data_IF_303301034816
#
_entry.id   IF_303301034816
#
_cell.length_a   1.000
_cell.length_b   1.000
_cell.length_c   1.000
_cell.angle_alpha   90.00
_cell.angle_beta   90.00
_cell.angle_gamma   90.00
#
_symmetry.space_group_name_H-M   'P 1'
#
loop_
_entity.id
_entity.type
_entity.pdbx_description
1 polymer ?
#
# COMPACT_ATOMS: atom_id res chain seq x y z
N UNK A 1 -77.53 1.50 15.42
CA UNK A 1 -76.70 0.52 14.82
C UNK A 1 -75.42 1.14 15.09
N UNK A 2 -74.64 1.22 16.12
CA UNK A 2 -73.34 2.24 16.06
C UNK A 2 -71.95 1.13 15.63
N UNK A 3 -71.69 1.36 14.13
CA UNK A 3 -70.59 0.91 13.23
C UNK A 3 -69.16 0.80 14.40
N UNK A 4 -68.55 0.10 15.00
CA UNK A 4 -67.19 0.31 15.52
C UNK A 4 -66.04 0.57 14.90
N UNK A 5 -65.71 1.76 14.51
CA UNK A 5 -64.32 1.49 13.45
C UNK A 5 -63.45 0.94 14.60
N UNK A 6 -62.55 0.05 13.77
CA UNK A 6 -61.15 -1.30 13.86
C UNK A 6 -60.24 -0.64 14.38
N UNK A 7 -59.77 -0.93 15.99
CA UNK A 7 -58.58 -0.25 16.15
C UNK A 7 -57.44 -0.82 15.72
N UNK A 8 -57.57 -1.53 14.87
CA UNK A 8 -56.46 -2.05 13.84
C UNK A 8 -55.75 -1.18 13.47
N UNK A 9 -55.81 0.46 12.78
CA UNK A 9 -55.15 0.96 12.13
C UNK A 9 -53.92 1.43 12.59
N UNK A 10 -54.18 1.96 14.12
CA UNK A 10 -53.29 2.78 14.75
C UNK A 10 -52.48 2.13 15.28
N UNK A 11 -52.38 0.59 15.85
CA UNK A 11 -51.20 -0.65 16.43
C UNK A 11 -50.26 -0.41 15.06
N UNK A 12 -51.20 -0.87 13.91
CA UNK A 12 -50.00 -1.11 12.66
C UNK A 12 -49.35 0.30 12.41
N UNK A 13 -50.00 1.26 11.82
CA UNK A 13 -49.20 2.75 12.38
C UNK A 13 -48.33 2.28 12.72
N UNK A 14 -48.15 1.96 14.28
CA UNK A 14 -47.25 2.24 14.94
C UNK A 14 -45.99 1.41 14.94
N UNK A 15 -46.58 0.17 14.39
CA UNK A 15 -45.29 -0.74 14.38
C UNK A 15 -44.68 -0.27 13.21
N UNK A 16 -45.20 0.30 12.01
CA UNK A 16 -44.28 0.34 11.08
C UNK A 16 -43.61 1.83 11.28
N UNK A 17 -43.94 2.84 12.18
CA UNK A 17 -43.21 3.75 12.41
C UNK A 17 -41.77 3.32 13.39
N UNK A 18 -41.95 2.40 14.32
CA UNK A 18 -41.10 1.82 15.17
C UNK A 18 -40.04 0.51 14.31
N UNK A 19 -40.74 0.24 12.85
CA UNK A 19 -39.70 -0.66 12.27
C UNK A 19 -38.94 0.32 11.40
N UNK A 20 -39.80 1.52 11.23
CA UNK A 20 -38.99 2.59 10.34
C UNK A 20 -37.97 3.19 11.06
N UNK A 21 -37.99 3.78 12.37
CA UNK A 21 -36.84 3.97 13.21
C UNK A 21 -35.85 2.74 13.54
N UNK A 22 -36.35 1.91 13.46
CA UNK A 22 -35.34 0.62 13.42
C UNK A 22 -34.47 1.09 12.69
N UNK A 23 -34.55 0.64 11.15
CA UNK A 23 -34.36 0.66 10.12
C UNK A 23 -33.45 2.12 9.72
N UNK A 24 -33.70 3.22 10.42
CA UNK A 24 -33.08 4.94 10.26
C UNK A 24 -32.03 4.30 11.29
N UNK A 25 -32.16 3.85 12.31
CA UNK A 25 -30.51 3.84 13.41
C UNK A 25 -30.11 2.67 12.82
N UNK A 26 -30.22 1.56 12.25
CA UNK A 26 -29.26 0.76 11.66
C UNK A 26 -28.51 1.01 10.52
N UNK A 27 -29.35 2.26 9.94
CA UNK A 27 -28.51 3.09 8.64
C UNK A 27 -27.57 3.86 8.91
N UNK A 28 -27.63 4.47 9.99
CA UNK A 28 -26.83 5.50 10.47
C UNK A 28 -26.48 4.94 12.17
N UNK A 29 -25.91 4.18 11.91
CA UNK A 29 -24.55 3.23 13.00
C UNK A 29 -23.44 4.20 12.51
N UNK A 30 -22.99 4.42 13.81
CA UNK A 30 -21.59 5.24 13.54
C UNK A 30 -20.29 3.74 13.86
N UNK A 31 -20.27 3.71 12.73
CA UNK A 31 -19.10 2.55 12.71
C UNK A 31 -19.55 1.54 11.59
N UNK A 32 -19.59 2.35 9.95
CA UNK A 32 -19.69 1.86 8.78
C UNK A 32 -17.71 2.15 8.36
N UNK A 33 -17.34 0.90 8.61
CA UNK A 33 -15.75 0.86 8.70
C UNK A 33 -15.29 1.49 7.23
N UNK A 34 -14.60 2.58 7.16
CA UNK A 34 -14.20 3.45 6.38
C UNK A 34 -13.52 2.29 5.26
N UNK A 35 -14.06 2.27 4.46
CA UNK A 35 -14.16 1.52 3.30
C UNK A 35 -12.63 1.88 2.69
N UNK A 36 -11.35 0.41 3.10
CA UNK A 36 -10.04 1.07 2.52
C UNK A 36 -10.21 1.03 1.05
N UNK A 37 -9.72 1.99 0.55
CA UNK A 37 -9.75 2.15 -0.78
C UNK A 37 -9.14 1.11 -1.42
N UNK A 38 -9.64 0.54 -2.57
CA UNK A 38 -8.68 -0.44 -3.64
C UNK A 38 -7.33 -0.64 -4.04
N UNK A 39 -6.85 -1.62 -3.69
CA UNK A 39 -5.13 -1.10 -4.84
C UNK A 39 -5.50 -0.80 -6.12
N UNK A 40 -4.79 0.27 -6.50
CA UNK A 40 -4.55 1.09 -7.48
C UNK A 40 -3.26 1.00 -8.34
N UNK A 41 -2.49 1.10 -7.33
CA UNK A 41 -0.86 0.93 -8.17
C UNK A 41 -0.06 -0.06 -7.08
N UNK A 42 0.70 -0.74 -7.50
CA UNK A 42 1.22 -2.18 -6.93
C UNK A 42 2.92 -1.81 -7.45
N UNK A 43 3.88 -1.61 -6.67
CA UNK A 43 5.23 -1.64 -6.82
C UNK A 43 5.90 -3.34 -6.77
N UNK A 44 6.72 -4.08 -7.44
CA UNK A 44 7.12 -5.19 -7.21
C UNK A 44 8.79 -4.47 -7.41
N UNK A 45 9.46 -5.29 -5.82
CA UNK A 45 11.23 -5.32 -6.19
C UNK A 45 11.53 -6.59 -6.12
N UNK A 46 12.13 -7.05 -7.14
CA UNK A 46 13.09 -8.27 -7.50
C UNK A 46 14.18 -8.51 -7.57
N UNK A 47 15.06 -9.76 -7.06
CA UNK A 47 16.12 -9.96 -7.25
C UNK A 47 16.60 -11.23 -7.44
N UNK A 48 17.68 -11.82 -8.12
CA UNK A 48 17.59 -12.92 -8.31
C UNK A 48 17.25 -14.32 -7.14
N UNK A 49 16.53 -14.96 -7.92
CA UNK A 49 16.30 -16.01 -6.94
C UNK A 49 16.62 -16.51 -6.23
N UNK A 50 17.07 -17.55 -4.65
CA UNK A 50 18.50 -17.94 -4.81
C UNK A 50 19.67 -17.31 -3.76
N UNK A 51 19.28 -15.99 -3.87
CA UNK A 51 20.49 -15.27 -3.54
C UNK A 51 19.62 -15.27 -1.87
N UNK A 52 20.96 -14.41 -1.51
CA UNK A 52 20.67 -14.51 0.39
C UNK A 52 20.87 -13.02 0.86
N UNK A 53 20.84 -11.98 -0.73
CA UNK A 53 20.66 -10.36 -0.10
C UNK A 53 19.12 -10.25 0.17
N UNK A 54 19.31 -9.23 1.20
CA UNK A 54 18.26 -8.84 2.00
C UNK A 54 18.10 -7.54 1.27
N UNK A 55 17.44 -6.76 0.64
CA UNK A 55 17.34 -5.87 0.12
C UNK A 55 15.20 -5.23 0.64
N UNK A 56 15.81 -4.53 1.35
CA UNK A 56 14.77 -3.40 1.70
C UNK A 56 14.19 -2.70 1.19
N UNK A 57 13.22 -1.83 0.43
CA UNK A 57 12.14 -0.76 -0.46
C UNK A 57 11.87 0.44 0.75
N UNK A 58 12.63 1.47 0.71
CA UNK A 58 11.82 2.24 1.42
C UNK A 58 11.03 3.63 0.68
N UNK A 59 10.04 4.20 0.99
CA UNK A 59 9.04 4.66 0.51
C UNK A 59 9.09 5.93 1.32
N UNK A 60 9.50 7.20 1.05
CA UNK A 60 8.93 7.93 1.64
C UNK A 60 7.26 8.86 0.56
N UNK A 61 6.90 8.76 1.94
CA UNK A 61 5.22 9.85 1.58
C UNK A 61 5.54 11.49 1.42
N UNK A 62 4.60 12.02 0.68
CA UNK A 62 4.22 13.21 1.04
C UNK A 62 4.30 13.99 1.89
N UNK A 63 3.63 13.19 3.23
CA UNK A 63 3.21 13.72 4.32
C UNK A 63 5.02 13.16 5.42
N UNK A 64 5.99 13.07 4.46
CA UNK A 64 6.94 12.95 5.56
C UNK A 64 6.87 11.48 5.99
N UNK A 65 6.26 10.35 6.07
CA UNK A 65 6.13 8.83 6.40
C UNK A 65 6.96 8.22 5.99
N UNK A 66 7.92 7.30 6.36
CA UNK A 66 8.83 6.73 5.78
C UNK A 66 8.21 5.18 6.08
N UNK A 67 7.80 4.13 4.65
CA UNK A 67 7.33 2.71 4.84
C UNK A 67 8.14 2.08 4.09
N UNK A 68 8.67 1.15 5.17
CA UNK A 68 9.86 0.16 5.21
C UNK A 68 9.52 -1.18 5.83
N UNK A 69 10.37 -1.97 6.28
CA UNK A 69 10.29 -2.87 7.21
C UNK A 69 9.74 -2.75 8.62
N UNK A 70 10.24 -2.30 8.97
CA UNK A 70 9.59 -1.68 9.93
C UNK A 70 8.33 -0.87 10.73
N UNK A 71 8.00 -0.18 9.25
CA UNK A 71 6.73 0.78 9.69
C UNK A 71 5.97 0.41 7.84
N UNK A 72 5.41 -0.75 8.10
CA UNK A 72 5.05 -1.41 7.13
C UNK A 72 3.86 -0.61 6.19
N UNK A 73 3.27 0.74 6.80
CA UNK A 73 1.99 0.92 6.63
C UNK A 73 1.72 2.72 6.77
N UNK A 74 1.43 3.15 5.78
CA UNK A 74 1.45 5.11 6.13
C UNK A 74 -0.11 5.46 5.69
N UNK A 75 -1.30 4.42 5.81
CA UNK A 75 -2.66 4.40 5.06
C UNK A 75 -2.56 4.11 4.10
N UNK A 76 -2.00 5.28 2.92
CA UNK A 76 -1.96 4.89 1.81
C UNK A 76 -0.80 4.19 1.02
N UNK A 77 -0.20 3.73 1.77
CA UNK A 77 1.23 2.99 1.42
C UNK A 77 1.23 1.80 2.21
N UNK A 78 1.07 0.34 1.51
CA UNK A 78 1.48 -1.03 2.41
C UNK A 78 2.64 -1.83 1.70
N UNK A 79 3.43 -2.13 2.37
CA UNK A 79 4.57 -2.97 2.36
C UNK A 79 4.04 -4.40 2.60
N UNK A 80 3.34 -5.53 1.73
CA UNK A 80 2.72 -6.12 1.93
C UNK A 80 3.44 -7.90 2.11
N UNK A 81 4.23 -7.89 1.23
CA UNK A 81 5.61 -8.97 1.27
C UNK A 81 7.12 -7.99 1.49
N UNK A 82 7.19 -8.80 2.66
CA UNK A 82 8.99 -7.86 2.93
C UNK A 82 9.82 -9.41 3.13
N UNK A 83 10.98 -9.31 2.39
CA UNK A 83 11.92 -10.77 2.13
C UNK A 83 12.87 -10.50 2.75
N UNK A 84 13.22 -11.31 4.20
CA UNK A 84 14.32 -11.02 4.58
C UNK A 84 15.56 -11.85 3.98
N UNK A 85 15.72 -12.14 2.97
CA UNK A 85 17.08 -13.06 2.50
C UNK A 85 17.08 -14.52 3.03
N UNK A 86 17.96 -14.90 3.22
CA UNK A 86 18.21 -16.63 3.78
C UNK A 86 17.56 -16.87 5.31
N UNK A 87 16.97 -15.68 5.70
CA UNK A 87 16.87 -15.44 7.18
C UNK A 87 15.28 -15.82 7.74
N UNK A 88 15.24 -16.30 7.67
CA UNK A 88 13.31 -17.16 8.06
C UNK A 88 12.20 -16.81 7.00
N UNK A 89 13.13 -16.52 5.92
CA UNK A 89 11.57 -16.63 4.46
C UNK A 89 12.06 -18.23 3.83
N UNK A 90 10.89 -19.06 3.76
CA UNK A 90 10.90 -20.43 3.41
C UNK A 90 10.75 -20.58 2.18
N UNK A 91 11.08 -19.09 1.35
CA UNK A 91 10.74 -18.94 -0.13
C UNK A 91 11.82 -18.71 -0.60
N UNK A 92 12.22 -19.22 -1.68
CA UNK A 92 13.16 -18.95 -2.75
C UNK A 92 13.45 -17.75 -3.66
N UNK A 93 12.16 -17.34 -3.29
CA UNK A 93 11.63 -16.23 -4.30
C UNK A 93 12.08 -15.03 -3.69
N UNK A 94 13.24 -14.35 -3.99
CA UNK A 94 13.28 -12.66 -4.03
C UNK A 94 12.61 -12.04 -4.26
N UNK A 95 11.47 -11.43 -3.35
CA UNK A 95 10.20 -10.34 -3.63
C UNK A 95 9.96 -9.60 -2.40
N UNK A 96 10.08 -8.00 -2.83
CA UNK A 96 8.92 -7.23 -1.76
C UNK A 96 7.87 -6.81 -2.90
N UNK A 97 6.54 -6.57 -1.89
CA UNK A 97 5.40 -6.10 -2.76
C UNK A 97 4.80 -4.93 -2.24
N UNK A 98 4.82 -4.25 -2.26
CA UNK A 98 4.36 -2.72 -2.31
C UNK A 98 3.19 -2.19 -2.87
N UNK A 99 1.62 -1.91 -1.92
CA UNK A 99 0.81 -1.53 -2.58
C UNK A 99 0.27 -0.29 -2.13
N UNK A 100 -0.28 0.44 -2.99
CA UNK A 100 -0.64 2.20 -3.10
C UNK A 100 -2.09 2.18 -3.25
N UNK A 101 -2.73 2.82 -2.42
CA UNK A 101 -4.12 3.06 -2.33
C UNK A 101 -4.79 4.41 -1.81
N UNK A 102 -5.91 5.10 -2.52
CA UNK A 102 -5.96 6.42 -2.15
C UNK A 102 -5.12 7.17 -2.49
N UNK A 103 -3.79 7.74 -3.04
CA UNK A 103 -2.78 8.48 -2.70
C UNK A 103 -3.27 9.76 -2.90
N UNK A 104 -2.31 10.45 -1.67
CA UNK A 104 -1.99 11.60 -1.51
C UNK A 104 -1.69 12.56 -2.38
N UNK A 105 -2.17 13.86 -2.66
CA UNK A 105 -1.77 14.61 -3.86
C UNK A 105 0.41 14.98 -3.49
N UNK A 106 0.97 14.97 -4.04
CA UNK A 106 2.58 15.29 -3.94
C UNK A 106 3.75 14.37 -4.49
N UNK A 107 4.77 14.18 -4.12
CA UNK A 107 6.14 13.85 -4.65
C UNK A 107 5.92 12.39 -3.36
N UNK A 108 6.32 11.12 -3.89
CA UNK A 108 6.60 10.19 -3.32
C UNK A 108 8.41 9.61 -3.98
N UNK A 109 8.90 9.34 -3.00
CA UNK A 109 10.44 8.97 -3.25
C UNK A 109 10.97 7.57 -3.10
N UNK A 110 11.53 6.69 -3.83
CA UNK A 110 11.47 4.97 -3.70
C UNK A 110 13.06 5.01 -3.73
N UNK A 111 13.76 4.72 -2.27
CA UNK A 111 15.27 3.81 -2.63
C UNK A 111 14.97 2.21 -1.99
N UNK A 112 16.14 1.82 -2.35
CA UNK A 112 16.66 0.67 -1.84
C UNK A 112 17.64 0.27 -1.13
N UNK A 113 17.78 0.03 0.05
CA UNK A 113 18.49 -0.42 0.94
C UNK A 113 19.24 -1.97 1.27
N UNK A 114 20.22 -2.33 0.75
CA UNK A 114 21.03 -3.37 0.90
C UNK A 114 21.45 -3.72 2.37
N UNK A 115 20.49 -4.29 3.18
CA UNK A 115 20.22 -4.50 4.82
C UNK A 115 21.94 -5.31 4.94
N UNK A 116 21.74 -6.39 4.09
CA UNK A 116 22.61 -7.44 3.84
C UNK A 116 23.33 -8.10 3.20
N UNK A 117 24.62 -8.72 3.18
CA UNK A 117 24.27 -10.09 2.28
C UNK A 117 24.96 -11.22 3.43
N UNK A 118 24.65 -11.97 2.44
CA UNK A 118 24.91 -13.48 3.19
C UNK A 118 26.45 -13.92 2.04
N UNK A 119 26.52 -14.94 1.71
CA UNK A 119 27.40 -16.33 0.80
C UNK A 119 26.82 -16.40 -0.54
N UNK A 120 25.96 -15.56 -0.76
CA UNK A 120 25.11 -15.32 -2.51
C UNK A 120 24.73 -14.29 -2.46
N UNK A 121 25.27 -12.96 -2.83
CA UNK A 121 24.70 -11.56 -3.21
C UNK A 121 24.39 -11.64 -4.42
N UNK A 122 23.33 -10.93 -4.30
CA UNK A 122 22.82 -10.65 -5.43
C UNK A 122 23.31 -9.49 -6.27
N UNK A 123 23.28 -9.37 -7.81
CA UNK A 123 23.70 -8.11 -8.56
C UNK A 123 22.82 -6.99 -8.63
N UNK A 124 21.75 -7.22 -9.23
CA UNK A 124 20.98 -6.94 -9.51
C UNK A 124 19.35 -6.18 -8.70
N UNK A 125 19.29 -5.06 -8.38
CA UNK A 125 17.56 -5.23 -8.64
C UNK A 125 16.96 -4.74 -9.76
N UNK A 126 15.30 -5.49 -9.49
CA UNK A 126 14.56 -5.00 -10.96
C UNK A 126 13.56 -4.63 -10.14
N UNK A 127 12.77 -3.36 -10.42
CA UNK A 127 11.64 -2.78 -10.10
C UNK A 127 10.55 -2.31 -10.98
N UNK A 128 8.97 -2.48 -10.72
CA UNK A 128 8.33 -2.20 -11.58
C UNK A 128 6.98 -1.55 -10.86
N UNK A 129 6.67 -0.44 -11.17
CA UNK A 129 5.57 0.10 -11.06
C UNK A 129 4.43 -0.34 -12.18
N UNK A 130 3.15 -0.63 -11.49
CA UNK A 130 1.99 -1.03 -12.42
C UNK A 130 0.88 -0.04 -11.77
N UNK A 131 -0.04 0.33 -12.74
CA UNK A 131 -1.07 0.53 -12.50
C UNK A 131 -2.03 -0.73 -12.58
N UNK A 132 -2.49 -0.89 -11.56
CA UNK A 132 -3.14 -2.36 -10.75
C UNK A 132 -4.70 -2.43 -12.09
N UNK A 133 -5.27 -1.53 -12.27
CA UNK A 133 -6.36 -1.34 -13.28
C UNK A 133 -6.31 -1.83 -14.36
N UNK A 134 -4.95 -0.92 -15.04
CA UNK A 134 -5.00 -1.19 -16.58
C UNK A 134 -3.86 -2.09 -16.48
N UNK A 135 -3.33 -2.70 -16.04
CA UNK A 135 -2.10 -3.20 -15.87
C UNK A 135 -0.65 -2.48 -16.62
N UNK A 136 -0.68 -1.34 -16.80
CA UNK A 136 0.06 -0.96 -17.52
C UNK A 136 1.65 -0.94 -16.71
N UNK A 137 2.42 -0.94 -17.19
CA UNK A 137 3.62 -0.80 -16.48
C UNK A 137 4.18 0.72 -16.32
N UNK A 138 4.49 1.85 -15.67
CA UNK A 138 4.46 3.14 -15.01
C UNK A 138 5.69 3.71 -15.00
N UNK A 139 6.68 2.55 -14.13
CA UNK A 139 7.94 2.74 -14.48
C UNK A 139 8.54 0.91 -14.44
N UNK A 140 9.79 1.09 -15.03
CA UNK A 140 10.72 -0.82 -14.93
C UNK A 140 11.78 -0.17 -15.29
N UNK A 141 13.02 -0.91 -14.43
CA UNK A 141 14.25 -0.85 -14.58
C UNK A 141 14.71 -1.36 -13.57
N UNK A 142 16.24 -1.70 -14.14
CA UNK A 142 17.16 -2.93 -13.48
C UNK A 142 18.53 -2.12 -12.94
N UNK A 143 18.61 -2.00 -11.68
CA UNK A 143 19.88 -1.22 -10.59
C UNK A 143 20.60 -2.06 -10.61
N UNK A 144 21.88 -1.90 -10.20
CA UNK A 144 22.75 -2.54 -9.64
C UNK A 144 22.40 -2.37 -8.27
N UNK A 145 22.10 -3.53 -7.53
CA UNK A 145 22.43 -3.48 -6.02
C UNK A 145 23.68 -2.81 -5.14
N UNK A 146 22.72 -1.96 -4.22
CA UNK A 146 24.08 -1.04 -3.55
C UNK A 146 24.44 -2.17 -2.64
N UNK A 147 25.90 -2.03 -2.20
CA UNK A 147 26.95 -2.49 -1.14
C UNK A 147 25.78 -2.48 0.20
N UNK A 148 26.61 -3.78 0.87
CA UNK A 148 25.91 -4.15 2.06
C UNK A 148 25.94 -2.66 3.10
N UNK A 149 24.78 -2.35 3.77
CA UNK A 149 24.57 -1.25 4.69
C UNK A 149 24.22 -0.02 3.57
N UNK A 150 24.33 -0.07 2.07
CA UNK A 150 24.01 1.10 1.44
C UNK A 150 22.45 1.44 1.19
N UNK A 151 22.14 2.10 1.52
CA UNK A 151 21.10 2.93 0.03
C UNK A 151 21.51 3.90 -1.52
N UNK A 152 20.28 3.36 -2.20
CA UNK A 152 20.44 3.13 -3.49
C UNK A 152 19.05 4.16 -4.14
N UNK A 153 18.71 5.62 -4.06
CA UNK A 153 17.61 6.27 -4.37
C UNK A 153 17.31 5.72 -5.81
N UNK A 154 16.51 5.23 -6.10
CA UNK A 154 15.64 4.58 -7.42
C UNK A 154 14.81 5.81 -8.48
N UNK A 155 13.85 6.04 -7.89
CA UNK A 155 13.41 7.04 -8.89
C UNK A 155 12.09 7.61 -7.52
N UNK A 156 11.14 8.62 -8.18
CA UNK A 156 10.15 9.45 -7.64
C UNK A 156 9.10 9.24 -8.90
N UNK A 157 7.96 9.32 -7.80
CA UNK A 157 6.81 9.60 -8.67
C UNK A 157 6.00 10.59 -8.01
N UNK A 158 5.37 11.15 -9.26
CA UNK A 158 4.30 12.65 -8.86
C UNK A 158 2.41 12.04 -8.82
N UNK A 159 1.99 12.31 -7.46
CA UNK A 159 0.60 12.34 -7.56
C UNK A 159 -0.09 13.59 -7.97
N UNK A 160 -1.13 13.73 -8.48
CA UNK A 160 -2.19 14.99 -8.71
C UNK A 160 -3.73 13.92 -8.99
N UNK A 161 -4.82 14.42 -8.26
CA UNK A 161 -5.70 14.18 -8.03
C UNK A 161 -6.26 12.97 -7.72
N UNK A 162 -4.92 11.69 -7.06
CA UNK A 162 -5.09 10.66 -6.44
C UNK A 162 -4.02 9.89 -7.93
N UNK A 163 -3.82 10.12 -8.60
CA UNK A 163 -3.25 9.65 -10.15
C UNK A 163 -1.64 10.04 -10.25
N UNK A 164 -0.95 8.75 -10.31
CA UNK A 164 0.12 8.97 -10.53
C UNK A 164 0.06 9.66 -12.15
N UNK A 165 1.20 10.63 -12.37
CA UNK A 165 1.01 11.46 -13.49
C UNK A 165 2.45 11.33 -14.25
N UNK A 166 3.67 11.38 -13.49
CA UNK A 166 4.77 11.33 -14.29
C UNK A 166 6.14 10.86 -12.76
N UNK A 167 6.84 9.64 -13.70
CA UNK A 167 7.84 8.63 -13.05
C UNK A 167 9.29 9.17 -13.82
N UNK A 168 9.73 9.84 -12.40
CA UNK A 168 11.31 10.40 -12.92
C UNK A 168 12.64 9.29 -12.19
N UNK A 169 13.73 9.51 -12.55
CA UNK A 169 14.94 9.15 -11.59
C UNK A 169 15.27 10.06 -10.54
N UNK A 170 15.82 9.46 -9.11
CA UNK A 170 15.46 10.34 -8.29
C UNK A 170 16.84 10.04 -7.38
N UNK A 171 16.99 11.38 -7.23
CA UNK A 171 18.64 11.01 -5.88
C UNK A 171 18.84 11.40 -4.83
N UNK A 172 17.45 11.21 -4.15
CA UNK A 172 16.83 11.86 -3.03
C UNK A 172 17.52 10.79 -2.20
N UNK A 173 18.24 10.13 -1.13
CA UNK A 173 17.91 9.32 0.13
C UNK A 173 16.63 9.35 1.23
N UNK A 174 16.09 8.34 1.28
CA UNK A 174 14.94 8.30 2.11
C UNK A 174 15.46 8.31 3.38
N UNK A 175 16.07 6.89 3.45
CA UNK A 175 16.68 6.97 5.31
C UNK A 175 17.68 8.15 5.26
N UNK A 176 18.57 8.86 4.61
CA UNK A 176 19.80 9.84 4.78
C UNK A 176 20.85 8.86 4.47
N UNK A 177 21.85 9.71 4.67
CA UNK A 177 23.42 9.32 5.06
C UNK A 177 23.63 8.88 5.87
N UNK A 178 23.50 7.63 6.69
CA UNK A 178 24.16 7.53 7.92
C UNK A 178 25.86 7.09 7.69
N UNK A 179 26.20 7.95 6.81
CA UNK A 179 27.81 7.95 6.68
C UNK A 179 28.44 8.58 8.70
#
# INVERSE_FOLDING_TARGET
>A
MQIRKPRTSRALLDIILAVMGMIILLINVPGAKELVPPIKYMLTVSWEDGTTTDIDTHILTPKNKNVYFSQKNSGDVALNRDDLGSRGDPSDINLELISFRGLSNGIYYISIHNYRNNNRPTKFVKLELFDFHSGLKLYNNIVEAPIEGEELPVFKFFVKNGKITTTEESNRYVIGNSR
#
